data_IF_031577796238
#
_entry.id   IF_031577796238
#
_cell.length_a   1.000
_cell.length_b   1.000
_cell.length_c   1.000
_cell.angle_alpha   90.00
_cell.angle_beta   90.00
_cell.angle_gamma   90.00
#
_symmetry.space_group_name_H-M   'P 1'
#
loop_
_entity.id
_entity.type
_entity.pdbx_description
1 polymer ?
#
# COMPACT_ATOMS: atom_id res chain seq x y z
N UNK A 1 -9.51 -49.55 -8.36
CA UNK A 1 -8.98 -48.39 -8.20
C UNK A 1 -7.49 -48.13 -8.09
N UNK A 2 -7.30 -46.88 -8.42
CA UNK A 2 -6.12 -47.39 -9.28
C UNK A 2 -4.95 -47.42 -8.44
N UNK A 3 -3.67 -47.80 -8.39
CA UNK A 3 -2.29 -48.17 -7.79
C UNK A 3 -1.57 -46.43 -8.26
N UNK A 4 -1.19 -45.64 -7.15
CA UNK A 4 -0.52 -44.43 -7.45
C UNK A 4 0.39 -44.51 -7.09
N UNK A 5 1.56 -43.84 -7.91
CA UNK A 5 3.36 -43.53 -7.69
C UNK A 5 3.44 -42.92 -5.97
N UNK A 6 4.16 -43.55 -5.77
CA UNK A 6 4.93 -43.21 -4.76
C UNK A 6 5.37 -41.70 -4.43
N UNK A 7 5.63 -41.28 -5.70
CA UNK A 7 6.93 -39.79 -5.74
C UNK A 7 6.06 -38.41 -5.42
N UNK A 8 5.05 -38.38 -5.45
CA UNK A 8 4.24 -37.37 -4.64
C UNK A 8 3.90 -37.15 -3.04
N UNK A 9 4.52 -37.96 -2.68
CA UNK A 9 4.29 -37.99 -0.77
C UNK A 9 5.37 -37.27 -0.54
N UNK A 10 5.02 -35.50 0.01
CA UNK A 10 6.03 -35.10 0.39
C UNK A 10 6.69 -35.58 1.62
N UNK A 11 7.51 -36.11 2.21
CA UNK A 11 8.27 -36.90 3.51
C UNK A 11 8.82 -35.79 4.49
N UNK A 12 8.48 -34.41 4.57
CA UNK A 12 8.73 -33.44 5.72
C UNK A 12 8.65 -33.88 6.59
N UNK A 13 9.58 -34.15 7.48
CA UNK A 13 8.91 -34.43 8.86
C UNK A 13 8.20 -33.19 9.47
N UNK A 14 6.69 -33.75 9.80
CA UNK A 14 6.32 -32.70 10.55
C UNK A 14 6.84 -31.89 11.94
N UNK A 15 7.34 -30.96 11.80
CA UNK A 15 7.84 -30.15 12.82
C UNK A 15 6.15 -29.76 14.00
N UNK A 16 6.04 -30.69 14.90
CA UNK A 16 4.82 -30.35 15.70
C UNK A 16 5.59 -28.77 16.75
N UNK A 17 5.56 -27.95 15.74
CA UNK A 17 5.73 -26.89 16.90
C UNK A 17 4.11 -27.19 17.90
N UNK A 18 4.69 -27.53 19.19
CA UNK A 18 3.38 -27.24 20.16
C UNK A 18 2.02 -26.52 19.47
N UNK A 19 1.08 -27.21 19.39
CA UNK A 19 0.29 -25.99 19.32
C UNK A 19 0.17 -24.97 20.62
N UNK A 20 -0.23 -24.08 20.17
CA UNK A 20 -0.42 -22.75 21.54
C UNK A 20 -1.37 -23.77 22.11
N UNK A 21 -1.52 -24.16 23.39
CA UNK A 21 -3.09 -24.23 24.27
C UNK A 21 -3.61 -23.24 24.52
N UNK A 22 -4.82 -23.21 23.04
CA UNK A 22 -5.77 -22.19 23.33
C UNK A 22 -6.50 -22.62 24.12
N UNK A 23 -6.26 -22.29 25.77
CA UNK A 23 -8.16 -21.96 26.21
C UNK A 23 -9.26 -21.52 25.89
N UNK A 24 -9.11 -21.68 24.66
CA UNK A 24 -9.73 -20.65 23.81
C UNK A 24 -11.53 -21.56 23.92
N UNK A 25 -11.57 -22.67 24.23
CA UNK A 25 -12.61 -23.25 24.67
C UNK A 25 -13.49 -22.61 25.99
N UNK A 26 -12.78 -21.92 26.63
CA UNK A 26 -13.69 -21.63 28.01
C UNK A 26 -13.20 -20.10 27.86
N UNK A 27 -12.69 -19.42 26.97
CA UNK A 27 -13.12 -17.92 26.75
C UNK A 27 -14.25 -17.70 26.80
N UNK A 28 -14.90 -17.43 28.66
CA UNK A 28 -16.43 -16.72 28.39
C UNK A 28 -16.30 -15.47 27.96
N UNK A 29 -17.40 -15.13 26.71
CA UNK A 29 -17.36 -13.69 25.90
C UNK A 29 -17.14 -12.76 26.97
N UNK A 30 -17.22 -12.85 28.34
CA UNK A 30 -17.36 -11.84 29.29
C UNK A 30 -15.73 -11.42 29.41
N UNK A 31 -14.67 -12.26 29.29
CA UNK A 31 -13.28 -12.06 29.38
C UNK A 31 -12.79 -11.01 28.13
N UNK A 32 -13.62 -10.88 27.48
CA UNK A 32 -12.92 -10.18 25.93
C UNK A 32 -13.58 -8.81 26.09
N UNK A 33 -13.99 -8.06 27.01
CA UNK A 33 -14.08 -6.84 27.05
C UNK A 33 -15.70 -6.27 26.34
N UNK A 34 -16.52 -7.24 25.59
CA UNK A 34 -17.50 -6.98 25.24
C UNK A 34 -18.67 -6.61 25.51
N UNK A 35 -19.74 -5.84 25.36
CA UNK A 35 -20.80 -5.38 25.85
C UNK A 35 -21.86 -6.51 26.43
N UNK A 36 -21.72 -6.89 27.81
CA UNK A 36 -22.81 -8.16 28.26
C UNK A 36 -24.22 -7.56 28.02
N UNK A 37 -25.04 -8.22 27.80
CA UNK A 37 -26.58 -8.75 27.08
C UNK A 37 -27.30 -7.54 28.87
N UNK A 38 -27.84 -6.06 29.00
CA UNK A 38 -28.29 -5.92 30.11
C UNK A 38 -29.38 -6.56 31.01
N UNK A 39 -29.52 -6.95 32.34
CA UNK A 39 -30.16 -7.77 33.01
C UNK A 39 -32.09 -7.02 32.13
N UNK A 40 -32.76 -8.25 31.83
CA UNK A 40 -34.02 -7.59 30.88
C UNK A 40 -34.14 -7.72 29.74
N UNK A 41 -32.55 -7.72 29.20
CA UNK A 41 -31.77 -7.19 27.45
C UNK A 41 -32.11 -8.81 26.71
N UNK A 42 -32.87 -9.47 27.63
CA UNK A 42 -32.51 -11.23 26.82
C UNK A 42 -34.15 -10.99 26.10
N UNK A 43 -34.01 -11.88 24.57
CA UNK A 43 -35.25 -12.09 23.53
C UNK A 43 -36.53 -13.10 24.75
N UNK A 44 -36.07 -13.55 25.61
CA UNK A 44 -37.30 -14.37 26.59
C UNK A 44 -38.00 -15.27 25.60
N UNK A 45 -36.75 -15.91 24.97
CA UNK A 45 -37.27 -17.30 24.40
C UNK A 45 -38.13 -17.09 22.65
N UNK A 46 -38.29 -15.61 22.28
CA UNK A 46 -38.81 -15.27 20.97
C UNK A 46 -38.04 -16.14 20.19
N UNK A 47 -38.39 -16.93 19.29
CA UNK A 47 -37.34 -17.84 18.15
C UNK A 47 -37.29 -16.18 17.19
N UNK A 48 -36.19 -16.09 16.77
CA UNK A 48 -35.46 -14.91 15.78
C UNK A 48 -35.90 -14.98 14.79
N UNK A 49 -36.29 -16.22 14.08
CA UNK A 49 -37.08 -16.61 12.67
C UNK A 49 -38.27 -15.48 11.74
N UNK A 50 -38.97 -14.82 12.77
CA UNK A 50 -39.83 -14.26 12.39
C UNK A 50 -39.39 -12.57 12.49
N UNK A 51 -38.15 -12.69 12.86
CA UNK A 51 -37.58 -11.40 12.64
C UNK A 51 -36.91 -10.90 11.82
N UNK A 52 -37.47 -9.30 11.18
CA UNK A 52 -36.43 -9.03 9.90
C UNK A 52 -35.29 -9.10 9.92
N UNK A 53 -34.64 -9.44 9.53
CA UNK A 53 -32.67 -9.51 9.27
C UNK A 53 -32.54 -8.27 9.45
N UNK A 54 -31.19 -8.17 9.97
CA UNK A 54 -30.77 -6.64 9.79
C UNK A 54 -30.19 -6.68 8.31
N UNK A 55 -30.59 -6.00 7.62
CA UNK A 55 -29.81 -5.48 6.61
C UNK A 55 -28.29 -5.54 6.31
N UNK A 56 -28.02 -6.93 5.10
CA UNK A 56 -26.42 -7.07 5.15
C UNK A 56 -26.15 -6.04 4.28
N UNK A 57 -25.11 -5.07 5.03
CA UNK A 57 -24.20 -4.22 4.20
C UNK A 57 -24.21 -4.98 2.69
N UNK A 58 -24.51 -4.63 1.64
CA UNK A 58 -24.03 -4.80 0.36
C UNK A 58 -22.74 -4.24 0.14
N UNK A 59 -21.48 -5.56 -0.33
CA UNK A 59 -20.34 -5.59 -0.38
C UNK A 59 -20.32 -4.64 -1.55
N UNK A 60 -19.82 -3.49 -1.19
CA UNK A 60 -19.53 -2.37 -2.30
C UNK A 60 -18.13 -2.87 -2.61
N UNK A 61 -18.00 -2.72 -3.98
CA UNK A 61 -16.56 -2.80 -4.48
C UNK A 61 -15.91 -1.59 -3.72
N UNK A 62 -14.37 -1.91 -3.52
CA UNK A 62 -13.43 -0.65 -2.56
C UNK A 62 -12.92 0.21 -3.84
N UNK A 63 -12.67 1.71 -3.40
CA UNK A 63 -12.76 2.80 -3.79
C UNK A 63 -11.53 2.11 -4.37
N UNK A 64 -11.09 2.73 -5.78
CA UNK A 64 -9.72 1.93 -6.57
C UNK A 64 -8.55 3.40 -6.44
N UNK A 65 -9.30 4.51 -5.91
CA UNK A 65 -8.30 5.66 -5.65
C UNK A 65 -7.88 6.18 -6.80
N UNK A 66 -8.17 6.04 -7.79
CA UNK A 66 -7.38 6.44 -9.57
C UNK A 66 -7.22 8.08 -9.51
N UNK A 67 -7.97 9.15 -8.76
CA UNK A 67 -7.32 10.26 -8.58
C UNK A 67 -6.67 10.77 -7.67
N UNK A 68 -6.40 9.77 -6.48
CA UNK A 68 -5.70 10.29 -5.55
C UNK A 68 -4.06 10.41 -5.79
N UNK A 69 -4.01 11.47 -5.01
CA UNK A 69 -2.24 12.14 -4.98
C UNK A 69 -1.52 10.91 -5.24
N UNK A 70 -0.20 10.31 -5.91
CA UNK A 70 0.21 9.31 -5.62
C UNK A 70 1.89 9.93 -5.27
N UNK A 71 2.88 9.25 -4.25
CA UNK A 71 3.55 9.39 -3.74
C UNK A 71 5.18 9.60 -4.96
N UNK A 72 5.55 10.69 -5.15
CA UNK A 72 6.13 11.14 -6.56
C UNK A 72 8.41 10.37 -5.75
N UNK A 73 8.75 9.70 -6.01
CA UNK A 73 10.27 8.88 -5.77
C UNK A 73 11.19 10.24 -6.28
N UNK A 74 12.43 10.67 -5.69
CA UNK A 74 13.08 11.69 -5.78
C UNK A 74 13.69 11.61 -6.88
N UNK A 75 13.51 12.32 -8.25
CA UNK A 75 14.03 12.26 -9.50
C UNK A 75 15.78 12.31 -9.24
N UNK A 76 15.94 11.92 -10.92
CA UNK A 76 17.69 11.95 -11.00
C UNK A 76 17.66 13.18 -11.06
N UNK A 77 17.20 14.32 -11.66
CA UNK A 77 17.33 15.49 -11.60
C UNK A 77 18.05 16.21 -10.64
N UNK A 78 17.22 16.53 -9.51
CA UNK A 78 17.49 16.72 -8.23
C UNK A 78 19.72 16.48 -7.87
N UNK A 79 19.91 14.96 -8.20
CA UNK A 79 20.75 14.36 -8.22
C UNK A 79 22.14 14.93 -9.33
N UNK A 80 21.51 14.91 -10.28
CA UNK A 80 22.42 15.76 -11.64
C UNK A 80 22.92 17.37 -11.24
N UNK A 81 21.80 18.04 -10.82
CA UNK A 81 21.94 18.96 -10.26
C UNK A 81 22.67 19.88 -9.32
N UNK A 82 22.36 18.93 -8.16
CA UNK A 82 23.43 18.82 -6.38
C UNK A 82 24.84 18.88 -7.37
N UNK A 83 25.32 18.02 -8.03
CA UNK A 83 26.22 17.38 -8.54
C UNK A 83 26.52 18.07 -9.54
N UNK A 84 26.14 19.11 -10.18
CA UNK A 84 26.74 19.99 -10.99
C UNK A 84 27.10 19.43 -12.04
N UNK A 85 26.61 18.45 -12.80
CA UNK A 85 26.38 18.02 -13.75
C UNK A 85 25.82 18.53 -14.88
N UNK A 86 24.64 19.06 -14.65
CA UNK A 86 23.42 19.59 -15.61
C UNK A 86 24.80 20.96 -16.38
N UNK A 87 24.55 21.07 -17.50
CA UNK A 87 25.19 22.46 -18.00
C UNK A 87 24.12 23.85 -18.19
N UNK A 88 23.38 23.99 -16.98
CA UNK A 88 22.43 25.06 -16.64
C UNK A 88 23.30 25.87 -15.53
N UNK A 89 22.68 26.86 -15.26
CA UNK A 89 23.22 27.47 -14.12
C UNK A 89 21.97 28.59 -13.89
N UNK A 90 21.67 28.94 -12.37
CA UNK A 90 20.56 29.90 -12.20
C UNK A 90 21.13 31.34 -12.04
N UNK A 91 20.68 32.35 -13.21
CA UNK A 91 20.76 33.79 -13.17
C UNK A 91 20.19 34.53 -11.95
N UNK A 92 20.90 35.03 -10.70
CA UNK A 92 19.90 35.40 -9.73
C UNK A 92 20.28 37.24 -9.82
N UNK A 93 18.87 37.02 -10.81
CA UNK A 93 18.70 38.96 -10.81
C UNK A 93 17.58 39.22 -10.40
N UNK A 94 16.66 40.51 -10.86
CA UNK A 94 15.02 40.96 -10.65
C UNK A 94 14.54 39.89 -11.17
N UNK A 95 14.76 39.19 -12.37
CA UNK A 95 14.26 37.91 -12.66
C UNK A 95 15.12 36.82 -12.81
N UNK A 96 14.39 35.33 -12.67
CA UNK A 96 15.48 34.34 -12.48
C UNK A 96 15.65 33.95 -14.15
N UNK A 97 16.38 33.64 -14.21
CA UNK A 97 16.81 33.12 -15.93
C UNK A 97 17.58 32.42 -15.86
N UNK A 98 17.65 30.96 -16.57
CA UNK A 98 18.33 29.83 -16.90
C UNK A 98 19.82 30.69 -18.11
N UNK A 99 20.69 30.53 -17.53
CA UNK A 99 22.02 30.44 -18.00
C UNK A 99 22.48 29.09 -18.73
N UNK A 100 22.44 29.02 -19.82
CA UNK A 100 23.28 27.59 -20.97
C UNK A 100 24.70 27.78 -20.60
N UNK A 101 25.22 26.65 -20.08
CA UNK A 101 26.72 26.80 -20.13
C UNK A 101 27.55 26.13 -21.39
N UNK A 102 26.64 25.36 -22.06
CA UNK A 102 27.02 25.00 -23.35
C UNK A 102 25.88 25.31 -24.39
N UNK A 103 25.97 25.67 -25.98
CA UNK A 103 24.88 26.41 -26.62
C UNK A 103 23.96 25.13 -26.68
N UNK A 104 23.19 25.08 -27.27
CA UNK A 104 21.55 24.56 -27.06
C UNK A 104 21.68 23.60 -28.21
N UNK A 105 21.90 24.37 -28.99
CA UNK A 105 22.20 23.22 -30.32
C UNK A 105 23.14 22.11 -30.44
N UNK A 106 24.51 22.46 -29.25
CA UNK A 106 25.49 21.68 -29.26
C UNK A 106 25.53 20.58 -28.43
N UNK A 107 24.45 20.51 -27.88
CA UNK A 107 23.64 19.82 -26.40
C UNK A 107 23.38 18.38 -27.35
N UNK A 108 23.78 17.28 -26.11
CA UNK A 108 23.95 15.96 -26.72
C UNK A 108 21.77 15.83 -25.55
N UNK A 109 21.29 15.57 -27.11
CA UNK A 109 19.68 15.53 -26.50
C UNK A 109 19.30 14.08 -25.99
N UNK A 110 19.88 13.25 -26.07
CA UNK A 110 20.02 11.81 -25.72
C UNK A 110 20.17 11.96 -24.47
N UNK A 111 21.26 12.36 -23.95
CA UNK A 111 21.55 12.05 -22.57
C UNK A 111 20.97 13.04 -21.58
N UNK A 112 20.88 14.24 -21.83
CA UNK A 112 19.94 15.67 -21.29
C UNK A 112 18.39 15.68 -21.00
N UNK A 113 17.65 15.76 -21.93
CA UNK A 113 16.46 15.75 -22.13
C UNK A 113 15.73 14.39 -21.41
N UNK A 114 15.99 13.18 -21.84
CA UNK A 114 15.42 12.73 -20.21
C UNK A 114 15.27 12.92 -18.97
N UNK A 115 16.69 13.54 -18.44
CA UNK A 115 16.67 14.21 -17.33
C UNK A 115 16.01 15.41 -17.03
N UNK A 116 15.76 15.99 -18.10
CA UNK A 116 14.92 17.43 -17.92
C UNK A 116 13.72 16.87 -17.75
N UNK A 117 12.80 16.03 -18.48
CA UNK A 117 11.88 15.39 -18.58
C UNK A 117 11.22 14.94 -17.16
N UNK A 118 11.93 14.38 -16.64
CA UNK A 118 12.23 13.64 -15.30
C UNK A 118 11.75 14.86 -14.20
N UNK A 119 12.57 15.55 -14.36
CA UNK A 119 12.64 16.95 -13.25
C UNK A 119 11.49 17.40 -13.19
N UNK A 120 10.51 17.88 -13.93
CA UNK A 120 9.28 18.00 -13.80
C UNK A 120 8.38 17.90 -13.16
N UNK A 121 8.64 16.44 -12.72
CA UNK A 121 7.93 15.72 -11.62
C UNK A 121 8.35 15.87 -10.04
N UNK A 122 9.61 17.53 -10.18
CA UNK A 122 9.89 17.63 -8.85
C UNK A 122 9.05 18.90 -8.41
N UNK A 123 8.69 19.10 -7.13
CA UNK A 123 7.80 19.94 -5.96
C UNK A 123 8.26 20.89 -5.03
N UNK A 124 10.09 20.72 -5.31
CA UNK A 124 10.54 21.86 -4.08
C UNK A 124 11.14 22.79 -4.81
N UNK A 125 10.85 23.68 -4.12
CA UNK A 125 11.02 25.16 -4.45
C UNK A 125 12.26 25.05 -4.04
#
# INVERSE_FOLDING_TARGET
>A
FGDFPKTHINKQPLVVEPMPITNTAEQSIAATGTAILKRGGGIGGKVTSLNKPKDQAVIVAPKAGARNKRLITPSEFRRFYDRGDLPIAIQHGQTNNILWKVDVLQLDYHHYLPIFFEGIREKAD
#
